data_IF_521495737785
#
_entry.id   IF_521495737785
#
_cell.length_a   1.000
_cell.length_b   1.000
_cell.length_c   1.000
_cell.angle_alpha   90.00
_cell.angle_beta   90.00
_cell.angle_gamma   90.00
#
_symmetry.space_group_name_H-M   'P 1'
#
loop_
_entity.id
_entity.type
_entity.pdbx_description
1 polymer ?
#
# COMPACT_ATOMS: atom_id res chain seq x y z
N UNK A 1 12.91 -3.61 29.07
CA UNK A 1 11.74 -4.82 28.59
C UNK A 1 12.15 -3.49 26.99
N UNK A 2 12.66 -4.04 26.29
CA UNK A 2 13.20 -4.17 24.88
C UNK A 2 12.29 -3.14 24.04
N UNK A 3 12.12 -2.21 24.59
CA UNK A 3 10.66 -1.63 23.87
C UNK A 3 11.21 -0.45 23.05
N UNK A 4 12.31 -0.75 21.70
CA UNK A 4 12.09 -0.18 20.38
C UNK A 4 13.73 -0.14 20.03
N UNK A 5 13.65 -1.58 20.05
CA UNK A 5 15.34 -2.04 19.14
C UNK A 5 14.95 -2.18 17.64
N UNK A 6 14.75 -1.67 16.51
CA UNK A 6 14.96 -1.88 15.43
C UNK A 6 15.82 -2.56 15.14
N UNK A 7 15.89 -3.86 14.97
CA UNK A 7 16.90 -4.74 14.36
C UNK A 7 16.72 -4.55 12.96
N UNK A 8 18.01 -4.54 12.93
CA UNK A 8 18.00 -4.50 11.06
C UNK A 8 17.43 -6.21 11.01
N UNK A 9 16.30 -5.86 9.89
CA UNK A 9 15.69 -7.18 9.66
C UNK A 9 15.38 -6.45 7.81
N UNK A 10 15.15 -7.84 7.26
CA UNK A 10 14.60 -8.20 6.17
C UNK A 10 13.23 -8.60 6.10
N UNK A 11 11.95 -8.41 5.67
CA UNK A 11 11.06 -9.13 5.84
C UNK A 11 10.46 -9.46 4.52
N UNK A 12 9.49 -10.42 3.84
CA UNK A 12 8.79 -10.89 2.77
C UNK A 12 7.85 -11.07 3.46
N UNK A 13 7.17 -10.30 2.81
CA UNK A 13 5.47 -9.96 3.46
C UNK A 13 4.84 -10.53 1.63
N UNK A 14 3.95 -11.97 2.07
CA UNK A 14 3.44 -12.43 0.98
C UNK A 14 1.70 -12.18 1.82
N UNK A 15 0.87 -12.02 0.35
CA UNK A 15 -0.56 -12.56 0.51
C UNK A 15 -1.08 -12.47 -0.84
N UNK A 16 -2.76 -13.22 -0.77
CA UNK A 16 -3.23 -13.97 -2.14
C UNK A 16 -4.32 -12.57 -2.28
N UNK A 17 -5.17 -12.75 -3.20
CA UNK A 17 -5.80 -11.68 -3.89
C UNK A 17 -6.55 -12.75 -4.65
N UNK A 18 -8.08 -12.69 -4.42
CA UNK A 18 -9.05 -13.62 -5.44
C UNK A 18 -10.29 -12.87 -6.11
N UNK A 19 -10.50 -12.47 -7.20
CA UNK A 19 -11.69 -12.05 -7.73
C UNK A 19 -11.70 -10.44 -7.30
N UNK A 20 -10.76 -9.95 -7.28
CA UNK A 20 -10.42 -8.24 -6.98
C UNK A 20 -9.27 -7.58 -7.56
N UNK A 21 -9.20 -6.42 -7.93
CA UNK A 21 -7.91 -5.97 -8.26
C UNK A 21 -6.77 -5.19 -7.03
N UNK A 22 -6.05 -5.77 -7.37
CA UNK A 22 -5.02 -5.80 -5.97
C UNK A 22 -4.34 -3.77 -6.10
N UNK A 23 -4.48 -3.80 -7.28
CA UNK A 23 -3.20 -2.51 -7.78
C UNK A 23 -4.32 -1.85 -9.06
N UNK A 24 -4.84 -1.07 -8.99
CA UNK A 24 -5.18 -0.59 -10.34
C UNK A 24 -4.12 0.36 -10.95
N UNK A 25 -3.96 -0.02 -13.07
CA UNK A 25 -4.04 1.06 -13.56
C UNK A 25 -3.98 2.04 -13.99
N UNK A 26 -3.75 3.24 -13.31
CA UNK A 26 -4.18 4.72 -13.83
C UNK A 26 -4.04 4.88 -15.63
N UNK A 27 -3.37 4.02 -16.61
CA UNK A 27 -3.18 4.52 -17.73
C UNK A 27 -4.26 3.44 -18.32
N UNK A 28 -5.09 2.22 -17.70
CA UNK A 28 -5.55 1.61 -18.10
C UNK A 28 -6.98 0.78 -17.73
N UNK A 29 -7.55 2.30 -17.41
CA UNK A 29 -9.01 2.48 -16.79
C UNK A 29 -9.67 1.72 -15.80
N UNK A 30 -8.73 1.90 -14.42
CA UNK A 30 -8.11 1.04 -13.41
C UNK A 30 -8.24 -0.67 -13.53
N UNK A 31 -8.08 -1.06 -14.45
CA UNK A 31 -8.25 -2.65 -14.54
C UNK A 31 -6.52 -3.08 -13.82
N UNK A 32 -6.55 -4.26 -13.46
CA UNK A 32 -5.24 -4.84 -12.39
C UNK A 32 -4.19 -4.39 -13.26
N UNK A 33 -3.35 -3.85 -12.50
CA UNK A 33 -1.97 -3.34 -13.36
C UNK A 33 -0.92 -4.64 -13.70
N UNK A 34 -0.39 -4.95 -14.84
CA UNK A 34 0.40 -6.20 -15.15
C UNK A 34 1.34 -5.86 -15.86
N UNK A 35 2.45 -6.54 -15.44
CA UNK A 35 3.60 -6.16 -16.53
C UNK A 35 3.44 -6.71 -18.03
N UNK A 36 3.68 -5.79 -18.64
CA UNK A 36 3.46 -6.38 -19.80
C UNK A 36 4.48 -7.30 -20.45
N UNK A 37 5.64 -7.58 -20.06
CA UNK A 37 6.44 -8.80 -20.74
C UNK A 37 6.30 -10.08 -19.65
N UNK A 38 6.14 -10.39 -19.15
CA UNK A 38 5.79 -11.65 -17.91
C UNK A 38 3.90 -11.77 -17.44
N UNK A 39 3.46 -11.31 -17.63
CA UNK A 39 1.66 -11.05 -17.36
C UNK A 39 1.61 -11.54 -16.33
N UNK A 40 2.74 -10.77 -14.79
CA UNK A 40 2.56 -11.13 -13.72
C UNK A 40 1.85 -9.87 -12.98
N UNK A 41 0.87 -9.81 -12.24
CA UNK A 41 -0.11 -8.53 -11.96
C UNK A 41 1.63 -7.91 -10.40
N UNK A 42 1.24 -6.87 -10.89
CA UNK A 42 1.79 -5.67 -10.13
C UNK A 42 1.71 -5.12 -9.49
N UNK A 43 1.58 -5.04 -7.57
CA UNK A 43 1.22 -4.26 -6.74
C UNK A 43 2.59 -3.21 -6.82
N UNK A 44 2.25 -2.24 -6.83
CA UNK A 44 3.50 -1.42 -6.49
C UNK A 44 3.58 -0.86 -4.83
N UNK A 45 4.76 -0.32 -4.45
CA UNK A 45 4.96 -0.28 -3.04
C UNK A 45 3.87 0.88 -2.09
N UNK A 46 3.60 1.98 -3.29
CA UNK A 46 2.53 3.07 -3.15
C UNK A 46 1.78 2.37 -2.61
N UNK A 47 0.90 1.49 -3.06
CA UNK A 47 -0.05 0.80 -3.23
C UNK A 47 -0.75 -0.01 -1.92
N UNK A 48 0.91 -0.74 -1.11
CA UNK A 48 0.72 -1.90 -0.26
C UNK A 48 0.81 -0.03 1.07
N UNK A 49 1.42 0.87 0.81
CA UNK A 49 1.80 2.17 1.95
C UNK A 49 0.45 2.55 2.08
N UNK A 50 -0.30 2.36 1.21
CA UNK A 50 -1.83 3.51 0.92
C UNK A 50 -2.28 2.39 1.94
N UNK A 51 -2.54 1.37 1.66
CA UNK A 51 -3.08 0.36 2.39
C UNK A 51 -3.00 0.65 3.91
N UNK A 52 -1.99 0.16 4.48
CA UNK A 52 -1.37 0.41 6.13
C UNK A 52 -1.58 1.84 6.39
N UNK A 53 -1.25 2.50 6.19
CA UNK A 53 -1.92 4.45 6.54
C UNK A 53 -3.64 4.39 6.44
N UNK A 54 -4.05 4.08 5.34
CA UNK A 54 -5.48 3.65 6.17
C UNK A 54 -6.19 2.95 6.55
N UNK A 55 -5.41 2.13 6.78
CA UNK A 55 -5.62 1.03 8.66
C UNK A 55 -5.11 1.50 9.42
N UNK A 56 -4.16 2.40 9.54
CA UNK A 56 -3.36 2.74 10.42
C UNK A 56 -4.40 4.34 11.21
N UNK A 57 -5.20 5.02 10.17
CA UNK A 57 -6.33 5.96 10.44
C UNK A 57 -7.04 5.45 10.67
N UNK A 58 -8.02 4.57 10.54
CA UNK A 58 -9.14 4.06 10.76
C UNK A 58 -9.02 2.92 12.37
N UNK A 59 -7.46 2.90 12.56
CA UNK A 59 -7.21 2.81 14.24
C UNK A 59 -7.09 3.99 15.06
N UNK A 60 -7.62 5.38 14.67
CA UNK A 60 -7.28 6.33 15.18
C UNK A 60 -5.64 6.93 15.29
N UNK A 61 -4.83 5.98 14.87
CA UNK A 61 -2.83 6.46 14.90
C UNK A 61 -2.41 7.64 13.98
N UNK A 62 -1.82 8.27 14.11
CA UNK A 62 -1.45 9.32 13.08
C UNK A 62 -0.53 8.71 12.11
N UNK A 63 -0.47 9.18 10.93
CA UNK A 63 0.54 9.26 9.65
C UNK A 63 0.52 10.42 9.12
N UNK A 64 1.88 10.86 8.62
CA UNK A 64 2.67 11.91 8.29
C UNK A 64 1.81 12.33 6.72
N UNK A 65 1.52 11.17 6.19
CA UNK A 65 1.33 11.49 4.49
C UNK A 65 -0.43 11.40 4.79
N UNK A 66 -0.94 11.74 4.53
CA UNK A 66 -3.05 11.81 4.39
C UNK A 66 -2.72 13.12 3.79
N UNK A 67 -4.11 13.26 3.43
CA UNK A 67 -5.39 14.20 2.94
C UNK A 67 -5.41 14.68 4.29
N UNK A 68 -5.51 16.20 4.31
CA UNK A 68 -5.45 17.59 5.21
C UNK A 68 -7.34 17.22 4.82
N UNK A 69 -8.36 17.81 6.11
CA UNK A 69 -9.60 17.73 6.26
C UNK A 69 -9.97 18.87 5.48
N UNK A 70 -9.19 19.87 5.00
CA UNK A 70 -9.21 21.09 3.70
C UNK A 70 -9.49 20.19 2.42
N UNK A 71 -8.97 18.94 2.14
CA UNK A 71 -8.82 18.25 0.71
C UNK A 71 -7.17 18.94 -0.17
N UNK A 72 -6.50 19.10 1.16
CA UNK A 72 -5.02 19.70 0.65
C UNK A 72 -4.24 18.34 0.89
N UNK A 73 -3.03 18.40 0.19
CA UNK A 73 -1.88 17.73 0.90
C UNK A 73 -0.86 17.96 1.32
N UNK A 74 -0.08 17.26 2.00
CA UNK A 74 0.94 17.71 2.57
C UNK A 74 2.17 17.44 1.55
#
# INVERSE_FOLDING_TARGET
MDDGVIRNADIVFLYDAKLTNPNGDPDDENRPRMDPFTRRALVSDVRLKRYLRDYWIEQGLDVWVRTREDGTRL
#
